data_IF_277185732288
#
_entry.id   IF_277185732288
#
_cell.length_a   1.000
_cell.length_b   1.000
_cell.length_c   1.000
_cell.angle_alpha   90.00
_cell.angle_beta   90.00
_cell.angle_gamma   90.00
#
_symmetry.space_group_name_H-M   'P 1'
#
loop_
_entity.id
_entity.type
_entity.pdbx_description
1 polymer ?
#
# COMPACT_ATOMS: atom_id res chain seq x y z
N UNK A 1 -65.19 28.13 37.82
CA UNK A 1 -63.96 27.00 37.32
C UNK A 1 -63.39 27.40 36.04
N UNK A 2 -62.83 28.60 35.80
CA UNK A 2 -62.34 28.80 34.44
C UNK A 2 -60.43 28.68 34.72
N UNK A 3 -59.82 28.42 34.16
CA UNK A 3 -57.90 28.29 34.45
C UNK A 3 -57.43 26.84 34.02
N UNK A 4 -58.39 25.55 34.12
CA UNK A 4 -57.47 24.33 33.82
C UNK A 4 -56.97 24.13 32.15
N UNK A 5 -57.62 24.59 31.14
CA UNK A 5 -57.49 23.96 29.86
C UNK A 5 -56.50 24.98 29.19
N UNK A 6 -56.61 25.86 29.11
CA UNK A 6 -55.51 26.75 28.68
C UNK A 6 -53.80 27.05 28.63
N UNK A 7 -53.98 26.73 30.09
CA UNK A 7 -52.30 26.08 30.42
C UNK A 7 -51.88 24.40 29.96
N UNK A 8 -52.71 23.81 29.84
CA UNK A 8 -52.12 22.53 29.04
C UNK A 8 -51.98 22.45 27.68
N UNK A 9 -53.04 23.70 26.83
CA UNK A 9 -52.29 23.77 25.84
C UNK A 9 -50.66 24.54 25.27
N UNK A 10 -50.53 25.40 26.27
CA UNK A 10 -48.98 26.03 26.15
C UNK A 10 -48.00 25.57 26.01
N UNK A 11 -48.48 24.01 27.40
CA UNK A 11 -46.78 23.18 27.41
C UNK A 11 -47.09 21.93 26.27
N UNK A 12 -48.03 21.82 25.73
CA UNK A 12 -47.82 20.58 25.00
C UNK A 12 -47.07 21.80 24.02
N UNK A 13 -46.99 22.88 23.42
CA UNK A 13 -46.41 23.60 22.21
C UNK A 13 -45.06 23.36 22.00
N UNK A 14 -44.60 24.18 24.00
CA UNK A 14 -43.30 23.71 24.03
C UNK A 14 -42.95 22.76 24.23
N UNK A 15 -43.47 21.33 24.61
CA UNK A 15 -42.52 20.32 24.28
C UNK A 15 -42.29 19.56 22.89
N UNK A 16 -43.14 20.14 21.90
CA UNK A 16 -43.04 19.85 21.03
C UNK A 16 -41.73 20.55 19.91
N UNK A 17 -41.41 21.83 20.39
CA UNK A 17 -40.42 22.34 20.29
C UNK A 17 -38.90 22.08 20.56
N UNK A 18 -38.80 21.84 21.97
CA UNK A 18 -37.77 20.77 22.45
C UNK A 18 -37.50 19.66 21.87
N UNK A 19 -38.61 18.89 21.68
CA UNK A 19 -38.55 17.45 20.30
C UNK A 19 -38.01 17.62 19.00
N UNK A 20 -38.45 18.65 18.48
CA UNK A 20 -37.94 18.53 17.30
C UNK A 20 -36.62 19.56 17.37
N UNK A 21 -36.07 20.26 18.70
CA UNK A 21 -34.74 20.73 18.41
C UNK A 21 -33.45 19.75 18.57
N UNK A 22 -34.20 18.33 19.77
CA UNK A 22 -33.35 17.64 20.08
C UNK A 22 -33.31 16.44 18.54
N UNK A 23 -33.89 16.56 18.03
CA UNK A 23 -34.11 15.13 16.39
C UNK A 23 -33.12 15.77 15.58
N UNK A 24 -33.31 17.16 15.31
CA UNK A 24 -32.48 18.10 14.56
C UNK A 24 -30.93 18.27 14.48
N UNK A 25 -30.68 18.15 16.25
CA UNK A 25 -29.79 18.11 16.80
C UNK A 25 -28.73 17.12 16.37
N UNK A 26 -29.35 15.91 17.06
CA UNK A 26 -29.03 14.22 16.37
C UNK A 26 -28.63 14.12 15.25
N UNK A 27 -29.87 14.94 14.04
CA UNK A 27 -29.60 14.22 13.10
C UNK A 27 -28.42 15.10 12.76
N UNK A 28 -28.23 16.07 13.01
CA UNK A 28 -27.14 17.36 12.30
C UNK A 28 -25.87 16.60 12.39
N UNK A 29 -25.53 16.06 13.53
CA UNK A 29 -24.17 15.18 15.03
C UNK A 29 -24.02 14.22 13.65
N UNK A 30 -25.01 13.25 13.43
CA UNK A 30 -24.79 11.92 12.39
C UNK A 30 -24.02 12.65 10.60
N UNK A 31 -24.65 13.46 10.13
CA UNK A 31 -24.62 14.04 9.43
C UNK A 31 -22.98 14.22 9.03
N UNK A 32 -22.76 14.77 10.17
CA UNK A 32 -21.27 15.85 10.20
C UNK A 32 -20.39 14.73 10.57
N UNK A 33 -20.62 13.89 11.40
CA UNK A 33 -19.73 12.62 11.41
C UNK A 33 -19.92 11.58 9.92
N UNK A 34 -20.60 11.26 9.51
CA UNK A 34 -20.83 10.95 8.04
C UNK A 34 -19.60 11.73 7.18
N UNK A 35 -19.66 12.94 6.92
CA UNK A 35 -18.49 13.73 5.53
C UNK A 35 -17.55 13.73 6.40
N UNK A 36 -17.47 14.01 7.74
CA UNK A 36 -15.54 13.58 8.20
C UNK A 36 -14.90 12.36 7.91
N UNK A 37 -16.16 11.05 8.08
CA UNK A 37 -15.54 10.12 7.70
C UNK A 37 -15.24 9.98 6.73
N UNK A 38 -15.80 10.38 5.64
CA UNK A 38 -15.18 10.11 4.56
C UNK A 38 -14.33 10.87 3.98
N UNK A 39 -14.11 12.35 4.01
CA UNK A 39 -13.03 13.60 4.00
C UNK A 39 -11.70 12.31 4.70
N UNK A 40 -11.94 11.90 5.44
CA UNK A 40 -10.55 11.65 6.22
C UNK A 40 -10.09 10.07 5.33
N UNK A 41 -11.19 9.14 4.66
CA UNK A 41 -10.92 7.70 3.73
C UNK A 41 -10.13 8.65 2.57
N UNK A 42 -10.62 9.90 2.02
CA UNK A 42 -10.48 10.36 0.90
C UNK A 42 -8.78 11.27 0.99
N UNK A 43 -8.46 11.39 2.10
CA UNK A 43 -7.44 12.33 2.32
C UNK A 43 -6.40 11.01 2.24
N UNK A 44 -6.98 10.30 3.17
CA UNK A 44 -5.62 8.78 3.04
C UNK A 44 -5.34 8.40 1.79
N UNK A 45 -6.00 7.98 0.87
CA UNK A 45 -6.39 7.55 -0.04
C UNK A 45 -5.36 8.45 -0.82
N UNK A 46 -5.84 9.97 -1.22
CA UNK A 46 -4.75 11.02 -1.89
C UNK A 46 -3.06 10.79 -0.91
N UNK A 47 -3.45 10.69 0.48
CA UNK A 47 -1.75 11.20 0.35
C UNK A 47 -0.71 9.65 -0.35
N UNK A 48 -1.44 8.13 0.04
CA UNK A 48 -1.69 7.41 -0.66
C UNK A 48 -0.75 6.68 -2.00
N UNK A 49 -1.61 7.99 -2.75
CA UNK A 49 -1.53 7.45 -4.29
C UNK A 49 -0.14 8.99 -4.63
N UNK A 50 0.03 9.95 -3.53
CA UNK A 50 0.82 11.08 -4.04
C UNK A 50 2.13 10.58 -3.57
N UNK A 51 2.43 9.75 -2.67
CA UNK A 51 4.12 9.19 -2.12
C UNK A 51 4.13 7.94 -3.55
N UNK A 52 3.16 7.22 -3.76
CA UNK A 52 3.69 6.25 -4.97
C UNK A 52 4.14 6.65 -5.99
N UNK A 53 3.58 7.64 -6.34
CA UNK A 53 4.25 8.74 -7.59
C UNK A 53 5.44 9.62 -7.30
N UNK A 54 5.48 9.90 -5.62
CA UNK A 54 6.43 10.74 -5.92
C UNK A 54 7.80 9.49 -5.18
N UNK A 55 7.65 8.50 -5.00
CA UNK A 55 8.40 7.23 -5.04
C UNK A 55 8.76 7.11 -5.85
N UNK A 56 7.96 7.14 -7.43
CA UNK A 56 8.58 6.17 -8.61
C UNK A 56 9.23 7.67 -9.86
N UNK A 57 9.20 8.81 -8.93
CA UNK A 57 9.92 9.94 -9.87
C UNK A 57 11.34 10.21 -8.77
N UNK A 58 11.52 10.03 -7.48
CA UNK A 58 12.28 9.94 -6.97
C UNK A 58 13.51 9.11 -6.66
N UNK A 59 13.09 7.76 -7.10
CA UNK A 59 13.47 6.53 -7.25
C UNK A 59 14.81 6.53 -8.66
N UNK A 60 15.89 7.45 -7.81
CA UNK A 60 16.97 7.11 -9.02
C UNK A 60 17.21 7.00 -9.94
N UNK A 61 17.88 8.46 -10.53
CA UNK A 61 18.06 8.27 -12.19
C UNK A 61 19.52 7.95 -12.44
N UNK A 62 20.29 7.73 -11.21
CA UNK A 62 21.71 6.98 -11.14
C UNK A 62 21.74 5.17 -10.57
N UNK A 63 20.60 4.83 -10.24
CA UNK A 63 20.25 3.23 -9.96
C UNK A 63 20.28 1.97 -10.47
N UNK A 64 20.73 1.38 -10.78
CA UNK A 64 20.58 0.01 -11.53
C UNK A 64 19.38 -0.66 -11.48
N UNK A 65 19.41 -0.52 -9.45
CA UNK A 65 17.87 -1.46 -9.09
C UNK A 65 17.03 -0.26 -8.24
N UNK A 66 15.81 -0.06 -8.89
CA UNK A 66 14.99 0.43 -7.52
C UNK A 66 13.59 -0.70 -6.98
N UNK A 67 13.22 -0.21 -5.78
CA UNK A 67 12.18 -0.72 -5.01
C UNK A 67 11.21 0.22 -4.70
N UNK A 68 10.39 -0.19 -5.24
CA UNK A 68 9.01 0.50 -4.85
C UNK A 68 7.72 0.02 -4.70
N UNK A 69 7.11 -0.17 -3.29
CA UNK A 69 7.45 0.76 -2.10
C UNK A 69 8.62 -0.01 -1.79
N UNK A 70 9.48 0.46 -0.76
CA UNK A 70 10.77 0.05 -0.25
C UNK A 70 10.17 -0.60 1.02
N UNK A 71 9.48 -0.41 1.79
CA UNK A 71 8.87 -1.00 2.50
C UNK A 71 7.01 -1.86 2.51
N UNK A 72 6.88 -2.70 2.62
CA UNK A 72 5.98 -3.47 2.40
C UNK A 72 5.05 -4.03 3.93
N UNK A 73 3.66 -3.21 4.01
CA UNK A 73 3.24 -3.29 5.23
C UNK A 73 1.89 -3.98 4.91
N UNK A 74 2.07 -5.52 5.59
CA UNK A 74 0.93 -6.42 5.61
C UNK A 74 0.51 -7.41 6.40
N UNK A 75 -1.28 -7.64 6.56
CA UNK A 75 -1.58 -8.24 7.70
C UNK A 75 -1.12 -9.94 7.76
N UNK A 76 -0.80 -10.66 8.41
CA UNK A 76 -1.06 -11.70 8.93
C UNK A 76 -2.36 -12.61 7.91
N UNK A 77 -1.52 -13.47 6.77
CA UNK A 77 -2.49 -14.07 6.08
C UNK A 77 -2.86 -13.23 4.62
N UNK A 78 -2.45 -12.11 4.53
CA UNK A 78 -2.66 -11.06 3.16
C UNK A 78 -1.20 -11.36 2.54
N UNK A 79 -1.69 -11.10 0.90
CA UNK A 79 -0.74 -10.83 0.45
C UNK A 79 -0.56 -9.29 -0.45
N UNK A 80 0.73 -9.14 -0.30
CA UNK A 80 0.88 -7.96 -0.80
C UNK A 80 2.15 -7.99 -2.05
N UNK A 81 2.60 -6.46 -2.75
CA UNK A 81 2.88 -6.85 -4.03
C UNK A 81 3.88 -5.28 -3.72
N UNK A 82 5.35 -5.15 -4.33
CA UNK A 82 6.62 -4.45 -4.87
C UNK A 82 6.99 -4.37 -6.16
N UNK A 83 7.14 -3.34 -6.42
CA UNK A 83 7.74 -3.33 -8.23
C UNK A 83 9.58 -3.43 -7.19
N UNK A 84 10.15 -4.26 -8.03
CA UNK A 84 11.69 -4.03 -8.64
C UNK A 84 11.68 -3.80 -10.13
N UNK A 85 12.03 -2.33 -10.18
CA UNK A 85 12.71 -1.46 -11.34
C UNK A 85 14.04 -1.78 -11.42
N UNK A 86 14.35 -2.69 -12.75
CA UNK A 86 15.81 -2.17 -13.10
C UNK A 86 16.08 -1.87 -14.17
N UNK A 87 17.06 -0.74 -13.86
CA UNK A 87 17.47 0.26 -15.60
C UNK A 87 18.96 -0.37 -16.05
N UNK A 88 18.99 -0.68 -16.91
CA UNK A 88 20.62 -0.43 -17.47
C UNK A 88 20.88 0.45 -18.00
N UNK A 89 21.81 0.88 -16.82
CA UNK A 89 22.60 2.47 -16.63
C UNK A 89 24.10 2.68 -17.62
N UNK A 90 24.49 1.09 -18.05
CA UNK A 90 25.75 1.19 -18.82
C UNK A 90 26.02 1.03 -20.58
N UNK A 91 26.68 1.12 -20.83
CA UNK A 91 26.87 0.92 -22.36
C UNK A 91 26.83 -0.04 -23.42
N UNK A 92 26.45 -1.45 -22.29
CA UNK A 92 26.91 -2.53 -22.70
C UNK A 92 25.22 -3.10 -22.71
N UNK A 93 25.26 -4.32 -23.42
CA UNK A 93 23.93 -5.09 -23.34
C UNK A 93 24.10 -6.33 -22.18
N UNK A 94 23.24 -6.00 -21.24
CA UNK A 94 22.85 -7.13 -20.54
C UNK A 94 22.23 -8.37 -21.12
N UNK A 95 22.67 -9.65 -21.72
CA UNK A 95 21.63 -11.08 -22.09
C UNK A 95 21.85 -11.93 -20.75
N UNK A 96 21.00 -12.34 -21.10
CA UNK A 96 21.03 -13.56 -19.54
C UNK A 96 20.64 -12.89 -18.27
N UNK A 97 20.17 -11.97 -17.72
CA UNK A 97 19.55 -11.64 -16.57
C UNK A 97 18.76 -12.77 -16.15
N UNK A 98 18.95 -12.62 -14.72
CA UNK A 98 18.05 -13.60 -13.95
C UNK A 98 17.52 -13.36 -12.50
N UNK A 99 16.62 -13.08 -12.27
CA UNK A 99 16.16 -12.50 -11.00
C UNK A 99 15.70 -13.59 -10.12
N UNK A 100 16.23 -13.66 -8.57
CA UNK A 100 15.68 -14.48 -7.65
C UNK A 100 15.55 -13.78 -6.48
N UNK A 101 14.40 -14.41 -5.96
CA UNK A 101 14.10 -13.65 -4.69
C UNK A 101 14.58 -15.05 -3.30
N UNK A 102 14.73 -14.25 -2.22
CA UNK A 102 15.13 -15.11 -1.23
C UNK A 102 14.49 -14.50 0.17
N UNK A 103 13.76 -15.19 0.68
CA UNK A 103 13.37 -14.15 2.21
C UNK A 103 13.95 -15.24 3.51
N UNK A 104 14.42 -13.93 4.42
CA UNK A 104 14.83 -14.43 5.43
C UNK A 104 14.22 -15.34 6.65
N UNK A 105 13.03 -15.47 6.15
CA UNK A 105 12.08 -16.47 6.87
C UNK A 105 11.37 -17.22 6.25
N UNK A 106 10.71 -18.17 7.10
CA UNK A 106 10.07 -19.55 6.08
C UNK A 106 8.82 -18.92 6.37
N UNK A 107 8.41 -18.42 6.96
CA UNK A 107 6.63 -18.09 7.46
C UNK A 107 6.26 -16.48 6.16
N UNK A 108 7.42 -16.55 5.27
CA UNK A 108 7.00 -15.32 4.53
C UNK A 108 7.51 -15.74 3.09
N UNK A 109 6.54 -16.03 1.93
CA UNK A 109 6.66 -16.57 0.88
C UNK A 109 6.99 -14.80 -0.17
N UNK A 110 8.29 -14.78 -0.69
CA UNK A 110 8.24 -14.30 -2.23
C UNK A 110 8.20 -14.66 -3.15
N UNK A 111 7.32 -14.40 -3.91
CA UNK A 111 7.74 -15.23 -5.08
C UNK A 111 6.78 -13.84 -6.62
N UNK A 112 7.02 -14.43 -7.72
CA UNK A 112 6.95 -13.53 -8.93
C UNK A 112 5.25 -14.03 -9.45
N UNK A 113 4.99 -13.16 -10.36
CA UNK A 113 3.43 -13.01 -10.47
C UNK A 113 3.34 -14.59 -11.13
N UNK A 114 4.38 -15.49 -11.62
CA UNK A 114 3.76 -16.57 -12.36
C UNK A 114 4.24 -17.81 -10.80
N UNK A 115 3.79 -17.09 -9.86
CA UNK A 115 4.43 -17.70 -8.16
C UNK A 115 6.24 -18.66 -8.58
N UNK A 116 6.87 -18.31 -8.93
CA UNK A 116 7.97 -19.07 -8.72
C UNK A 116 8.80 -17.98 -8.13
N UNK A 117 10.20 -18.25 -7.29
CA UNK A 117 11.52 -17.39 -7.09
C UNK A 117 12.32 -17.26 -7.87
N UNK A 118 12.42 -17.50 -9.07
CA UNK A 118 13.18 -16.86 -10.39
C UNK A 118 12.69 -16.42 -11.46
N UNK A 119 12.77 -15.15 -11.91
CA UNK A 119 12.62 -14.63 -13.33
C UNK A 119 12.77 -15.71 -14.43
N UNK A 120 11.89 -15.39 -15.44
CA UNK A 120 12.81 -15.81 -17.03
C UNK A 120 13.68 -15.01 -17.30
N UNK A 121 14.58 -15.72 -18.22
CA UNK A 121 15.73 -15.29 -19.02
C UNK A 121 15.14 -13.67 -19.45
N UNK A 122 16.12 -12.70 -19.32
CA UNK A 122 16.14 -11.63 -19.96
C UNK A 122 17.00 -10.50 -20.53
N UNK A 123 17.27 -9.85 -21.06
CA UNK A 123 17.74 -8.65 -22.00
C UNK A 123 17.32 -7.68 -21.66
N UNK A 124 18.45 -6.88 -21.72
CA UNK A 124 18.49 -5.33 -21.04
C UNK A 124 19.46 -4.44 -21.89
N UNK A 125 18.77 -3.38 -22.70
CA UNK A 125 19.05 -2.86 -23.46
C UNK A 125 19.70 -1.82 -22.95
N UNK A 126 21.37 -0.95 -23.17
CA UNK A 126 21.51 0.61 -22.54
C UNK A 126 20.22 1.39 -22.51
N UNK A 127 19.84 1.83 -21.37
CA UNK A 127 19.30 2.96 -21.39
C UNK A 127 17.82 2.20 -21.09
N UNK A 128 17.60 0.91 -21.42
CA UNK A 128 16.24 0.15 -21.12
C UNK A 128 15.84 -0.22 -19.66
N UNK A 129 14.40 -0.17 -19.72
CA UNK A 129 14.31 -0.19 -17.70
C UNK A 129 13.00 -1.86 -18.08
N UNK A 130 13.28 -2.19 -17.39
CA UNK A 130 12.35 -3.74 -16.91
C UNK A 130 11.53 -3.50 -15.78
N UNK A 131 10.47 -3.80 -15.63
CA UNK A 131 9.38 -3.86 -14.22
C UNK A 131 9.21 -5.07 -13.66
N UNK A 132 9.71 -5.65 -12.86
CA UNK A 132 9.36 -6.61 -12.33
C UNK A 132 8.64 -6.71 -10.86
N UNK A 133 7.69 -6.75 -11.15
CA UNK A 133 6.13 -7.38 -9.96
C UNK A 133 6.35 -8.83 -9.15
N UNK A 134 6.54 -8.38 -7.81
CA UNK A 134 7.22 -9.16 -6.42
C UNK A 134 6.57 -9.42 -5.70
N UNK A 135 5.74 -10.43 -5.17
CA UNK A 135 4.56 -10.84 -4.10
C UNK A 135 4.50 -11.28 -3.05
N UNK A 136 4.41 -10.87 -1.95
CA UNK A 136 4.80 -11.44 -0.37
C UNK A 136 3.93 -11.55 0.12
N UNK A 137 3.64 -12.98 0.84
CA UNK A 137 2.57 -13.68 1.41
C UNK A 137 3.11 -13.95 2.76
N UNK A 138 2.58 -13.09 3.77
CA UNK A 138 2.81 -13.37 5.18
C UNK A 138 1.65 -14.87 5.49
N UNK A 139 2.24 -15.86 6.23
CA UNK A 139 1.58 -16.71 6.84
C UNK A 139 0.99 -15.99 7.87
N UNK A 140 -0.66 -16.94 8.20
CA UNK A 140 -1.90 -16.65 9.32
C UNK A 140 -0.96 -16.57 10.45
N UNK A 141 -1.44 -15.11 10.97
CA UNK A 141 -0.63 -15.17 12.58
C UNK A 141 1.06 -15.40 12.96
N UNK A 142 1.34 -14.85 11.90
CA UNK A 142 2.63 -13.96 11.75
C UNK A 142 2.75 -12.38 12.11
N UNK A 143 3.58 -12.13 12.90
CA UNK A 143 3.68 -10.83 13.28
C UNK A 143 5.18 -10.59 13.45
N UNK A 144 5.41 -9.35 12.58
CA UNK A 144 7.05 -9.43 13.09
C UNK A 144 7.60 -8.45 11.53
N UNK A 145 9.27 -7.83 11.50
CA UNK A 145 9.66 -7.44 10.41
C UNK A 145 10.47 -8.35 10.03
N UNK A 146 11.03 -8.60 8.59
CA UNK A 146 11.53 -9.34 7.35
C UNK A 146 11.67 -8.78 6.40
N UNK A 147 13.23 -9.44 5.62
CA UNK A 147 13.05 -9.29 4.19
C UNK A 147 13.08 -9.52 3.12
N UNK A 148 12.66 -9.25 2.27
CA UNK A 148 12.84 -10.04 1.13
C UNK A 148 13.96 -9.39 -0.05
N UNK A 149 14.93 -10.23 -0.15
CA UNK A 149 15.89 -9.82 -1.24
C UNK A 149 15.61 -10.29 -2.48
N UNK A 150 15.62 -9.54 -3.48
CA UNK A 150 16.09 -9.87 -4.72
C UNK A 150 17.78 -9.57 -5.07
N UNK A 151 18.21 -10.48 -5.78
CA UNK A 151 18.89 -10.54 -6.62
C UNK A 151 19.03 -10.33 -7.79
N UNK A 152 19.59 -10.28 -8.75
CA UNK A 152 19.39 -10.24 -10.17
C UNK A 152 21.13 -10.29 -10.56
N UNK A 153 20.76 -11.75 -11.37
CA UNK A 153 22.63 -12.09 -11.86
C UNK A 153 21.86 -12.67 -13.40
N UNK A 154 23.64 -12.47 -13.89
CA UNK A 154 23.78 -12.82 -15.27
C UNK A 154 24.30 -13.66 -15.60
N UNK A 155 23.57 -15.04 -16.35
CA UNK A 155 24.27 -15.92 -16.78
C UNK A 155 25.31 -16.40 -17.88
N UNK A 156 25.87 -15.48 -18.23
CA UNK A 156 26.96 -15.28 -19.37
C UNK A 156 28.19 -14.40 -19.22
N UNK A 157 29.18 -14.40 -18.52
CA UNK A 157 30.30 -13.56 -18.27
C UNK A 157 29.86 -11.97 -18.27
N UNK A 158 28.51 -11.62 -17.93
CA UNK A 158 27.75 -10.21 -17.93
C UNK A 158 27.62 -10.55 -15.82
N UNK A 159 29.07 -10.16 -15.50
CA UNK A 159 29.18 -9.53 -14.14
C UNK A 159 28.20 -8.50 -13.85
N UNK A 160 27.03 -9.06 -13.71
CA UNK A 160 26.11 -7.87 -13.00
C UNK A 160 25.46 -9.01 -11.69
N UNK A 161 26.05 -8.28 -10.76
CA UNK A 161 25.67 -9.06 -9.45
C UNK A 161 25.07 -7.68 -8.62
N UNK A 162 23.29 -7.86 -8.73
CA UNK A 162 23.34 -6.13 -7.91
C UNK A 162 22.02 -6.63 -7.11
N UNK A 163 21.98 -6.17 -5.53
CA UNK A 163 21.12 -6.90 -4.66
C UNK A 163 20.23 -5.79 -4.06
N UNK A 164 19.24 -6.03 -3.74
CA UNK A 164 18.38 -5.33 -3.16
C UNK A 164 17.35 -5.46 -2.40
N UNK A 165 16.75 -5.31 -1.06
CA UNK A 165 16.13 -5.87 -0.17
C UNK A 165 14.94 -4.91 0.47
N UNK A 166 13.64 -5.55 0.15
CA UNK A 166 12.24 -4.76 1.11
C UNK A 166 12.07 -4.95 1.94
N UNK A 167 11.87 -4.35 3.11
CA UNK A 167 11.56 -4.26 4.23
C UNK A 167 9.65 -4.86 4.37
N UNK A 168 9.94 -6.01 4.70
CA UNK A 168 8.63 -6.64 5.24
C UNK A 168 8.17 -6.21 6.72
N UNK A 169 6.76 -5.31 6.90
CA UNK A 169 6.25 -5.38 8.21
C UNK A 169 4.63 -6.17 7.85
N UNK A 170 4.77 -7.06 9.26
CA UNK A 170 3.92 -8.02 9.39
C UNK A 170 2.98 -7.39 10.70
N UNK A 171 1.62 -6.70 10.65
CA UNK A 171 1.05 -6.65 12.04
C UNK A 171 -0.70 -6.69 11.79
#
# INVERSE_FOLDING_TARGET
MVSKKGALELSMNTIVIIVIGVVLLSLGLIFVRGIFSQTTDLSDKVFANADKELDSLGGSVNNALVLSPETVRLKGGQTSGFMVQVTNLEGENYVGLRGTLTSANQRIICEFADGTAQTGIRTLIPGAEDRINVFVKAQKGYIGTTSCKFTLVGLQDTVFDNEINAIIVVS
#
